data_IF_779624173868
#
_entry.id   IF_779624173868
#
_cell.length_a   1.000
_cell.length_b   1.000
_cell.length_c   1.000
_cell.angle_alpha   90.00
_cell.angle_beta   90.00
_cell.angle_gamma   90.00
#
_symmetry.space_group_name_H-M   'P 1'
#
loop_
_entity.id
_entity.type
_entity.pdbx_description
1 polymer ?
#
# COMPACT_ATOMS: atom_id res chain seq x y z
N UNK A 1 2.36 20.05 32.07
CA UNK A 1 3.31 19.69 31.63
C UNK A 1 3.05 18.96 30.11
N UNK A 2 3.25 19.35 29.13
CA UNK A 2 3.09 18.71 27.60
C UNK A 2 4.32 18.01 27.69
N UNK A 3 4.17 16.94 27.69
CA UNK A 3 5.40 15.98 27.62
C UNK A 3 5.39 16.10 26.08
N UNK A 4 6.69 16.43 25.32
CA UNK A 4 7.49 16.05 24.28
C UNK A 4 7.42 14.63 23.61
N UNK A 5 6.74 15.12 22.28
CA UNK A 5 6.73 13.88 21.53
C UNK A 5 8.01 13.59 21.19
N UNK A 6 8.53 12.37 21.09
CA UNK A 6 10.15 11.85 20.81
C UNK A 6 9.50 11.08 19.69
N UNK A 7 10.66 11.35 18.84
CA UNK A 7 10.68 10.54 17.63
C UNK A 7 12.34 9.99 17.50
N UNK A 8 11.93 8.20 17.10
CA UNK A 8 12.49 7.65 16.90
C UNK A 8 13.12 7.19 16.12
N UNK A 9 14.00 6.50 15.07
CA UNK A 9 14.28 6.01 13.71
C UNK A 9 15.07 5.07 14.20
N UNK A 10 14.65 4.10 13.93
CA UNK A 10 15.58 2.37 13.92
C UNK A 10 15.71 1.79 12.68
N UNK A 11 16.38 0.65 12.85
CA UNK A 11 16.53 -0.38 11.86
C UNK A 11 16.56 -1.87 12.13
N UNK A 12 15.73 -2.64 11.58
CA UNK A 12 15.32 -3.95 12.14
C UNK A 12 16.59 -4.76 11.20
N UNK A 13 17.54 -5.99 11.28
CA UNK A 13 18.16 -6.74 10.41
C UNK A 13 16.63 -7.58 10.25
N UNK A 14 16.38 -8.04 8.96
CA UNK A 14 15.39 -9.14 8.58
C UNK A 14 16.30 -10.04 7.10
N UNK A 15 15.97 -11.04 7.34
CA UNK A 15 16.32 -12.29 6.51
C UNK A 15 16.39 -11.11 4.74
N UNK A 16 17.54 -10.85 4.27
CA UNK A 16 17.66 -10.60 3.15
C UNK A 16 17.42 -9.30 2.95
N UNK A 17 17.75 -8.98 4.10
CA UNK A 17 17.18 -6.94 4.12
C UNK A 17 17.60 -6.20 5.31
N UNK A 18 17.51 -4.69 5.34
CA UNK A 18 17.21 -4.11 6.26
C UNK A 18 16.24 -3.27 6.44
N UNK A 19 15.50 -2.80 7.26
CA UNK A 19 14.20 -2.28 7.37
C UNK A 19 14.31 -1.40 8.22
N UNK A 20 13.83 0.43 7.82
CA UNK A 20 13.97 1.38 8.89
C UNK A 20 12.58 1.70 9.20
N UNK A 21 12.22 1.98 10.21
CA UNK A 21 11.45 2.68 10.71
C UNK A 21 11.54 3.84 11.67
N UNK A 22 10.35 4.57 11.94
CA UNK A 22 10.11 5.20 12.82
C UNK A 22 8.96 5.38 13.89
N UNK A 23 9.46 5.97 15.24
CA UNK A 23 8.00 5.62 15.80
C UNK A 23 8.11 7.03 16.69
N UNK A 24 6.63 8.08 16.15
CA UNK A 24 6.48 8.95 16.80
C UNK A 24 5.88 8.73 18.16
N UNK A 25 6.38 8.55 19.59
CA UNK A 25 5.83 8.24 20.68
C UNK A 25 4.82 9.44 21.30
N UNK A 26 3.55 8.94 21.52
CA UNK A 26 2.85 9.62 22.10
C UNK A 26 2.40 9.01 23.89
N UNK A 27 3.05 9.58 25.05
CA UNK A 27 2.83 8.59 26.21
C UNK A 27 1.55 9.27 26.59
N UNK A 28 0.89 8.23 27.57
CA UNK A 28 -0.24 8.71 28.36
C UNK A 28 -1.61 8.33 27.24
N UNK A 29 -1.01 8.56 25.75
CA UNK A 29 -2.29 8.24 24.91
C UNK A 29 -3.30 7.06 25.10
N UNK A 30 -4.52 7.36 25.17
CA UNK A 30 -5.82 6.05 25.49
C UNK A 30 -5.73 5.41 24.47
N UNK A 31 -5.60 5.78 23.30
CA UNK A 31 -5.72 4.95 21.77
C UNK A 31 -4.24 3.92 21.71
N UNK A 32 -4.87 2.60 20.67
CA UNK A 32 -3.80 1.90 20.20
C UNK A 32 -2.87 2.78 19.40
N UNK A 33 -1.55 2.46 19.38
CA UNK A 33 -0.70 2.95 18.24
C UNK A 33 -0.97 3.09 17.26
N UNK A 34 -0.77 4.05 16.10
CA UNK A 34 -1.32 3.97 14.75
C UNK A 34 -0.03 3.74 13.98
N UNK A 35 -0.22 2.05 12.70
CA UNK A 35 0.65 2.03 11.82
C UNK A 35 -0.15 2.43 10.71
N UNK A 36 1.12 2.90 9.71
CA UNK A 36 1.08 3.54 8.60
C UNK A 36 2.09 2.52 7.59
N UNK A 37 0.95 2.23 6.68
CA UNK A 37 1.96 1.29 6.44
C UNK A 37 1.17 1.89 4.30
N UNK A 38 2.19 1.54 3.65
CA UNK A 38 2.41 1.74 2.09
C UNK A 38 3.29 0.47 1.16
N UNK A 39 3.09 0.81 0.12
CA UNK A 39 4.05 -0.35 -0.71
C UNK A 39 4.25 0.35 -2.55
N UNK A 40 5.05 1.08 -2.98
CA UNK A 40 6.11 1.10 -2.50
C UNK A 40 6.26 2.32 -1.72
N UNK A 41 5.18 2.70 -1.30
CA UNK A 41 5.15 4.54 -0.29
C UNK A 41 5.74 4.31 0.92
N UNK A 42 6.92 4.58 1.18
CA UNK A 42 7.77 4.44 2.85
C UNK A 42 6.80 6.07 3.41
N UNK A 43 7.61 5.83 4.45
CA UNK A 43 7.27 6.50 6.01
C UNK A 43 6.91 8.48 5.69
N UNK A 44 7.57 8.75 4.37
CA UNK A 44 7.35 10.06 3.69
C UNK A 44 6.23 10.41 3.22
N UNK A 45 5.47 9.39 2.19
CA UNK A 45 4.14 9.36 2.24
C UNK A 45 3.34 9.50 2.66
N UNK A 46 3.29 9.07 4.48
CA UNK A 46 2.55 9.58 5.15
C UNK A 46 2.58 10.61 6.12
N UNK A 47 3.53 11.62 5.90
CA UNK A 47 3.70 13.15 6.79
C UNK A 47 2.68 13.28 6.84
N UNK A 48 1.59 14.00 5.69
CA UNK A 48 0.54 14.44 5.68
C UNK A 48 -0.63 14.20 6.76
N UNK A 49 -0.95 12.78 6.44
CA UNK A 49 -2.01 12.16 7.28
C UNK A 49 -1.32 11.80 8.19
N UNK A 50 -0.08 11.59 9.14
CA UNK A 50 0.21 11.46 10.56
C UNK A 50 -0.07 12.91 11.36
N UNK A 51 0.09 14.00 11.02
CA UNK A 51 -0.23 14.93 11.51
C UNK A 51 -1.55 15.14 12.12
N UNK A 52 -2.69 14.88 11.64
CA UNK A 52 -3.91 14.73 12.08
C UNK A 52 -4.14 13.42 13.52
N UNK A 53 -2.78 12.90 13.97
CA UNK A 53 -2.95 12.00 14.49
C UNK A 53 -2.10 12.19 15.67
N UNK A 54 -2.06 13.07 16.32
CA UNK A 54 -0.88 13.92 17.30
C UNK A 54 -1.69 13.08 18.62
N UNK A 55 -2.74 12.54 19.01
CA UNK A 55 -3.33 11.66 20.26
C UNK A 55 -2.86 10.56 20.32
N UNK A 56 -2.35 9.87 19.49
CA UNK A 56 -1.59 8.59 19.88
C UNK A 56 -0.21 8.46 19.15
N UNK A 57 0.43 7.73 19.31
CA UNK A 57 1.54 6.78 18.90
C UNK A 57 1.28 6.65 17.24
N UNK A 58 2.59 7.25 16.74
CA UNK A 58 2.27 6.77 15.16
C UNK A 58 3.31 6.20 14.53
N UNK A 59 3.39 4.65 14.12
CA UNK A 59 5.12 3.98 13.43
C UNK A 59 4.56 4.17 11.97
N UNK A 60 5.87 4.73 10.89
CA UNK A 60 5.70 4.75 10.09
C UNK A 60 6.57 3.28 9.72
N UNK A 61 6.81 3.02 8.46
CA UNK A 61 8.31 2.05 8.40
C UNK A 61 7.98 2.47 6.47
N UNK A 62 9.34 2.21 6.00
CA UNK A 62 10.01 2.26 4.67
C UNK A 62 9.92 0.59 4.23
N UNK A 63 9.04 -0.08 3.06
CA UNK A 63 9.07 -1.42 2.81
C UNK A 63 10.56 -1.50 1.80
N UNK A 64 10.34 -2.91 2.32
CA UNK A 64 12.33 -3.43 2.23
C UNK A 64 12.44 -3.27 0.46
N UNK A 65 13.68 -2.48 -0.12
CA UNK A 65 14.07 -2.13 -1.14
C UNK A 65 13.51 -0.50 -1.39
N UNK A 66 12.63 0.30 -0.97
CA UNK A 66 12.37 1.13 -0.77
C UNK A 66 12.93 2.65 0.64
N UNK A 67 13.06 3.64 -0.53
CA UNK A 67 13.46 4.68 0.31
C UNK A 67 14.79 4.33 1.18
N UNK A 68 14.73 4.48 2.42
CA UNK A 68 15.86 4.15 3.13
C UNK A 68 16.22 2.55 3.82
N UNK A 69 15.20 1.70 3.22
CA UNK A 69 15.04 0.38 3.76
C UNK A 69 16.32 -0.38 2.09
N UNK A 70 16.86 -0.96 2.73
CA UNK A 70 17.65 -1.57 1.40
C UNK A 70 17.30 -3.37 1.24
N UNK A 71 17.15 -3.88 0.56
CA UNK A 71 17.66 -5.66 0.11
C UNK A 71 18.93 -5.94 -0.24
N UNK A 72 19.33 -7.20 0.09
CA UNK A 72 20.48 -7.71 -0.12
C UNK A 72 20.60 -7.88 -1.62
N UNK A 73 19.58 -8.70 -2.16
CA UNK A 73 19.59 -8.39 -3.48
C UNK A 73 18.17 -7.64 -4.35
N UNK A 74 18.55 -6.75 -4.79
CA UNK A 74 17.69 -5.15 -4.90
C UNK A 74 16.49 -6.05 -6.02
N UNK A 75 17.90 -7.03 -7.11
CA UNK A 75 16.57 -7.81 -8.03
C UNK A 75 15.53 -8.90 -7.42
N UNK A 76 15.44 -9.82 -6.33
CA UNK A 76 14.70 -10.55 -5.77
C UNK A 76 13.16 -10.03 -5.58
N UNK A 77 12.29 -11.32 -6.30
CA UNK A 77 10.83 -10.38 -5.84
C UNK A 77 10.72 -10.26 -4.58
N UNK A 78 9.61 -9.71 -3.77
CA UNK A 78 9.29 -9.51 -2.38
C UNK A 78 7.94 -9.89 -2.74
N UNK A 79 7.10 -10.70 -1.75
CA UNK A 79 5.80 -10.78 -1.85
C UNK A 79 4.92 -10.60 -0.45
N UNK A 80 3.83 -10.51 -0.10
CA UNK A 80 2.95 -9.96 1.08
C UNK A 80 3.33 -10.90 2.46
N UNK A 81 4.17 -12.04 2.40
CA UNK A 81 4.68 -12.96 3.08
C UNK A 81 5.32 -12.42 3.76
N UNK A 82 6.23 -12.06 2.72
CA UNK A 82 7.82 -11.68 3.53
C UNK A 82 7.19 -10.25 4.18
N UNK A 83 6.87 -9.12 3.49
CA UNK A 83 6.04 -7.92 3.93
C UNK A 83 5.47 -7.97 5.28
N UNK A 84 4.61 -9.18 5.65
CA UNK A 84 3.74 -9.33 6.54
C UNK A 84 4.89 -10.09 7.51
N UNK A 85 5.74 -10.62 7.79
CA UNK A 85 7.30 -10.76 8.54
C UNK A 85 8.07 -9.77 8.91
N UNK A 86 7.98 -8.37 7.78
CA UNK A 86 8.55 -7.11 8.12
C UNK A 86 7.65 -6.32 8.97
N UNK A 87 6.13 -6.10 9.07
CA UNK A 87 5.31 -5.60 9.04
C UNK A 87 5.02 -6.02 11.08
N UNK A 88 5.33 -7.31 11.18
CA UNK A 88 5.34 -7.83 12.56
C UNK A 88 6.27 -7.55 13.65
N UNK A 89 7.56 -7.72 12.85
CA UNK A 89 8.68 -7.43 13.46
C UNK A 89 9.03 -6.22 13.68
N UNK A 90 8.59 -4.81 12.77
CA UNK A 90 8.42 -3.31 13.40
C UNK A 90 7.55 -3.36 14.40
N UNK A 91 6.22 -4.04 14.79
CA UNK A 91 5.35 -3.56 15.59
C UNK A 91 5.98 -4.23 16.60
N UNK A 92 6.41 -5.49 17.13
CA UNK A 92 7.17 -6.53 17.87
C UNK A 92 7.84 -5.10 18.88
N UNK A 93 9.08 -4.69 17.57
CA UNK A 93 10.04 -3.72 18.27
C UNK A 93 9.49 -2.14 18.33
N UNK A 94 8.33 -2.03 18.09
CA UNK A 94 7.85 -0.39 18.50
C UNK A 94 7.04 -0.32 19.73
N UNK A 95 7.17 -1.14 20.88
CA UNK A 95 6.38 -1.35 21.53
C UNK A 95 5.23 -2.73 21.23
N UNK A 96 5.08 -3.46 20.18
CA UNK A 96 4.10 -4.84 20.84
C UNK A 96 2.98 -4.50 20.23
N UNK A 97 1.75 -5.17 19.79
CA UNK A 97 0.56 -4.76 19.61
C UNK A 97 -0.34 -5.33 20.45
N UNK A 98 -1.87 -5.17 20.27
CA UNK A 98 -2.19 -4.54 18.93
C UNK A 98 -1.93 -3.64 18.86
N UNK A 99 -1.72 -3.12 17.10
CA UNK A 99 -1.87 -1.73 16.57
C UNK A 99 -3.38 -1.79 15.72
N UNK A 100 -3.36 -0.24 15.57
CA UNK A 100 -4.09 -0.11 14.89
C UNK A 100 -3.73 0.46 13.15
N UNK A 101 -4.01 0.01 12.42
CA UNK A 101 -3.54 0.24 11.10
C UNK A 101 -4.34 1.16 9.84
N UNK A 102 -3.72 1.79 9.61
CA UNK A 102 -4.09 2.20 8.05
C UNK A 102 -2.91 2.04 7.14
N UNK A 103 -3.64 1.25 6.06
CA UNK A 103 -2.45 0.76 4.79
C UNK A 103 -3.23 1.21 3.79
N UNK A 104 -2.38 1.64 2.81
CA UNK A 104 -3.05 1.87 1.11
C UNK A 104 -1.87 1.20 0.31
N UNK A 105 -2.69 0.96 -0.91
CA UNK A 105 -2.06 0.46 -2.04
C UNK A 105 -1.68 -1.04 -2.11
N UNK A 106 -0.78 -1.43 -2.52
CA UNK A 106 0.53 -2.23 -1.98
C UNK A 106 0.05 -2.98 -0.75
N UNK A 107 0.55 -1.55 0.09
CA UNK A 107 0.79 -1.81 1.97
C UNK A 107 -0.92 -2.43 2.39
N UNK A 108 -1.93 -2.14 1.63
CA UNK A 108 -3.10 -2.74 1.95
C UNK A 108 -3.26 -4.12 1.68
N UNK A 109 -2.72 -4.57 0.41
CA UNK A 109 -2.36 -5.99 0.30
C UNK A 109 -1.21 -6.95 1.37
N UNK A 110 -0.43 -6.09 1.81
CA UNK A 110 0.86 -6.91 2.72
C UNK A 110 -0.04 -6.45 4.11
N UNK A 111 -0.84 -5.67 4.47
CA UNK A 111 -1.24 -5.70 5.44
C UNK A 111 -2.77 -6.48 5.63
N UNK A 112 -3.35 -7.02 4.76
CA UNK A 112 -4.19 -8.65 4.69
C UNK A 112 -3.25 -9.43 5.05
N UNK A 113 -2.20 -10.02 4.31
CA UNK A 113 -1.06 -11.02 4.46
C UNK A 113 -0.89 -11.28 6.42
N UNK A 114 -0.29 -9.74 6.53
CA UNK A 114 -0.07 -9.25 8.18
C UNK A 114 -1.22 -10.29 8.73
N UNK A 115 -2.34 -9.60 8.67
CA UNK A 115 -4.06 -9.97 9.54
C UNK A 115 -3.91 -11.58 9.73
N UNK A 116 -3.59 -12.15 8.25
CA UNK A 116 -3.65 -13.91 7.82
C UNK A 116 -2.41 -14.66 8.91
N UNK A 117 -1.55 -13.96 8.89
CA UNK A 117 -0.55 -14.51 9.47
C UNK A 117 -0.26 -14.43 10.72
N UNK A 118 -0.08 -13.12 11.28
CA UNK A 118 -0.12 -12.76 12.44
C UNK A 118 -1.46 -12.04 13.37
N UNK A 119 -2.57 -12.72 13.07
CA UNK A 119 -3.60 -12.04 13.99
C UNK A 119 -4.19 -11.76 14.95
N UNK A 120 -3.09 -11.62 15.90
CA UNK A 120 -2.94 -10.25 16.91
C UNK A 120 -2.23 -9.35 16.94
N UNK A 121 -1.77 -9.30 15.75
CA UNK A 121 -0.92 -7.51 15.64
C UNK A 121 -1.88 -6.48 15.12
N UNK A 122 -2.86 -7.18 14.77
CA UNK A 122 -3.69 -5.52 14.27
C UNK A 122 -5.45 -5.86 14.74
N UNK A 123 -5.28 -4.06 15.58
CA UNK A 123 -7.04 -4.53 15.99
C UNK A 123 -8.18 -4.16 15.08
N UNK A 124 -7.64 -2.67 14.66
CA UNK A 124 -8.57 -2.41 12.97
C UNK A 124 -7.54 -2.04 12.28
N UNK A 125 -8.07 -2.12 11.16
CA UNK A 125 -6.89 -2.95 9.54
C UNK A 125 -8.34 -1.71 8.88
N UNK A 126 -7.66 -0.65 8.44
CA UNK A 126 -8.65 0.44 7.27
C UNK A 126 -7.37 0.58 6.04
N UNK A 127 -7.92 -0.97 5.04
CA UNK A 127 -7.13 -0.89 4.38
C UNK A 127 -7.97 -0.61 2.72
N UNK A 128 -7.33 0.77 2.78
CA UNK A 128 -7.78 1.17 1.31
C UNK A 128 -6.82 1.25 -0.30
N UNK A 129 -8.05 0.87 -1.12
CA UNK A 129 -7.65 0.55 -2.66
C UNK A 129 -6.64 -0.26 -3.10
N UNK A 130 -6.46 -1.59 -1.95
CA UNK A 130 -5.13 -2.29 -2.33
C UNK A 130 -5.63 -2.74 -3.87
N UNK A 131 -4.28 -2.78 -4.74
CA UNK A 131 -4.35 -3.14 -6.20
C UNK A 131 -4.23 -4.50 -6.63
N UNK A 132 -5.33 -5.51 -6.25
CA UNK A 132 -5.37 -6.96 -5.88
C UNK A 132 -5.71 -7.35 -7.36
N UNK A 133 -5.40 -7.33 -8.26
CA UNK A 133 -5.62 -7.91 -9.51
C UNK A 133 -6.12 -9.52 -9.21
N UNK A 134 -5.99 -10.48 -8.90
CA UNK A 134 -6.14 -11.69 -8.71
C UNK A 134 -7.50 -11.86 -8.01
N UNK A 135 -7.73 -10.57 -7.14
CA UNK A 135 -9.09 -10.62 -6.82
C UNK A 135 -10.50 -10.01 -7.33
N UNK A 136 -9.88 -9.01 -8.73
CA UNK A 136 -10.80 -8.65 -9.67
C UNK A 136 -12.12 -9.55 -10.11
N UNK A 137 -13.38 -9.53 -10.71
CA UNK A 137 -14.44 -9.97 -11.56
C UNK A 137 -13.47 -10.37 -12.78
N UNK A 138 -12.58 -9.57 -13.85
CA UNK A 138 -11.75 -9.57 -14.29
C UNK A 138 -10.37 -9.99 -14.34
N UNK A 139 -10.15 -10.73 -13.36
CA UNK A 139 -8.43 -11.57 -12.90
C UNK A 139 -7.74 -11.55 -13.86
N UNK A 140 -8.16 -12.53 -14.85
CA UNK A 140 -7.48 -12.48 -16.36
C UNK A 140 -6.75 -11.33 -16.98
N UNK A 141 -7.91 -10.69 -17.62
CA UNK A 141 -7.18 -9.60 -17.96
C UNK A 141 -6.34 -8.69 -17.22
N UNK A 142 -6.73 -8.31 -15.70
CA UNK A 142 -5.81 -7.69 -14.90
C UNK A 142 -4.82 -8.24 -14.83
N UNK A 143 -4.26 -9.50 -14.49
CA UNK A 143 -3.14 -10.04 -14.25
C UNK A 143 -2.28 -9.95 -15.73
N UNK A 144 -3.04 -10.07 -16.77
CA UNK A 144 -2.16 -9.58 -17.94
C UNK A 144 -1.45 -8.69 -18.24
N UNK A 145 -2.89 -7.89 -17.74
CA UNK A 145 -2.03 -5.96 -18.21
C UNK A 145 -0.99 -5.57 -16.53
N UNK A 146 -1.43 -6.43 -15.55
CA UNK A 146 0.57 -5.78 -14.88
C UNK A 146 1.32 -6.49 -15.51
N UNK A 147 1.54 -7.80 -15.95
CA UNK A 147 2.47 -8.37 -16.49
C UNK A 147 2.93 -7.48 -17.62
N UNK A 148 2.23 -7.05 -18.51
CA UNK A 148 2.25 -5.81 -19.57
C UNK A 148 3.00 -5.10 -19.05
N UNK A 149 2.81 -3.69 -18.05
CA UNK A 149 3.50 -2.97 -17.32
C UNK A 149 5.08 -3.69 -16.68
N UNK A 150 5.31 -4.76 -16.32
CA UNK A 150 6.41 -5.31 -15.46
C UNK A 150 7.46 -5.54 -16.80
N UNK A 151 6.70 -5.84 -18.14
CA UNK A 151 7.35 -6.44 -19.05
C UNK A 151 8.36 -5.10 -19.85
N UNK A 152 6.80 -3.92 -20.41
CA UNK A 152 7.53 -2.72 -20.78
C UNK A 152 8.68 -2.48 -20.22
N UNK A 153 8.70 -2.03 -18.55
CA UNK A 153 10.06 -1.43 -17.94
C UNK A 153 11.04 -2.32 -18.13
N UNK A 154 11.13 -4.14 -17.97
CA UNK A 154 12.10 -5.14 -18.47
C UNK A 154 12.69 -4.84 -20.05
N UNK A 155 12.04 -4.47 -20.28
CA UNK A 155 12.16 -4.09 -22.33
C UNK A 155 12.98 -2.82 -22.32
N UNK A 156 12.36 -1.58 -21.84
CA UNK A 156 12.75 -0.45 -22.54
C UNK A 156 12.98 0.88 -21.12
N UNK A 157 13.14 0.11 -19.88
CA UNK A 157 13.28 1.13 -18.54
C UNK A 157 12.08 1.82 -17.90
N UNK A 158 12.64 2.30 -17.29
CA UNK A 158 11.64 3.40 -15.92
C UNK A 158 10.75 4.02 -17.00
N UNK A 159 11.02 5.06 -17.76
CA UNK A 159 10.05 5.90 -18.27
C UNK A 159 9.16 5.35 -19.05
N UNK A 160 8.64 4.65 -19.85
CA UNK A 160 8.16 3.46 -20.32
C UNK A 160 7.51 3.02 -19.51
N UNK A 161 7.95 2.05 -19.00
CA UNK A 161 6.96 1.24 -17.70
C UNK A 161 6.46 2.26 -16.74
N UNK A 162 6.97 3.22 -16.46
CA UNK A 162 5.68 4.46 -15.46
C UNK A 162 4.55 4.55 -16.18
N UNK A 163 5.31 4.94 -17.69
CA UNK A 163 4.38 5.23 -18.82
C UNK A 163 2.87 4.41 -18.75
N UNK A 164 3.50 3.40 -18.88
CA UNK A 164 2.16 2.02 -19.76
C UNK A 164 1.65 2.11 -18.03
N UNK A 165 2.04 2.27 -16.71
CA UNK A 165 1.69 2.46 -15.15
C UNK A 165 0.41 3.05 -15.43
N UNK A 166 1.20 4.41 -15.52
CA UNK A 166 -0.01 5.71 -15.70
C UNK A 166 -1.39 5.57 -16.56
N UNK A 167 -1.12 5.15 -17.40
CA UNK A 167 -2.12 4.76 -18.98
C UNK A 167 -3.12 3.62 -17.73
N UNK A 168 -2.71 2.43 -17.45
CA UNK A 168 -3.15 1.35 -16.59
C UNK A 168 -3.95 1.77 -15.60
N UNK A 169 -3.14 2.79 -14.58
CA UNK A 169 -4.30 2.65 -13.76
C UNK A 169 -5.16 4.36 -13.23
N UNK A 170 -5.14 5.12 -14.63
CA UNK A 170 -5.91 6.00 -15.10
C UNK A 170 -7.25 5.36 -15.69
N UNK A 171 -7.25 4.17 -16.36
CA UNK A 171 -8.31 2.94 -17.18
C UNK A 171 -9.43 3.25 -15.63
N UNK A 172 -10.58 3.21 -16.31
CA UNK A 172 -11.97 3.03 -15.67
C UNK A 172 -12.56 2.00 -16.34
N UNK A 173 -13.44 1.22 -15.46
CA UNK A 173 -14.17 0.00 -15.85
C UNK A 173 -13.06 -1.03 -15.61
N UNK A 174 -13.79 -2.35 -16.16
CA UNK A 174 -13.44 -3.91 -16.33
C UNK A 174 -12.13 -3.44 -17.47
N UNK A 175 -10.97 -4.32 -16.86
CA UNK A 175 -9.86 -4.46 -17.72
C UNK A 175 -9.76 -5.85 -18.84
N UNK A 176 -10.19 -5.18 -20.03
CA UNK A 176 -10.14 -6.43 -21.27
C UNK A 176 -8.48 -7.36 -21.93
N UNK A 177 -8.70 -8.70 -22.17
CA UNK A 177 -7.54 -9.01 -23.17
C UNK A 177 -6.72 -8.21 -24.11
N UNK A 178 -7.79 -7.19 -24.76
CA UNK A 178 -7.34 -6.08 -25.91
C UNK A 178 -6.70 -5.05 -24.86
N UNK A 179 -7.38 -4.73 -23.96
CA UNK A 179 -6.92 -3.70 -23.07
C UNK A 179 -5.14 -3.94 -22.78
N UNK A 180 -5.28 -5.10 -22.00
CA UNK A 180 -3.78 -5.88 -21.70
C UNK A 180 -2.94 -6.01 -23.09
N UNK A 181 -3.36 -6.25 -24.53
CA UNK A 181 -2.23 -6.71 -25.25
C UNK A 181 -1.65 -5.05 -26.27
N UNK A 182 -2.61 -4.05 -25.54
CA UNK A 182 -1.97 -2.39 -26.27
C UNK A 182 -0.76 -2.68 -25.52
N UNK A 183 0.36 -2.16 -26.53
CA UNK A 183 1.75 -1.43 -25.97
C UNK A 183 1.23 -0.42 -25.10
N UNK A 184 2.60 -0.22 -24.37
CA UNK A 184 2.76 0.97 -23.68
C UNK A 184 2.88 3.05 -24.19
N UNK A 185 2.18 3.28 -23.70
CA UNK A 185 2.52 4.87 -24.88
C UNK A 185 3.55 5.58 -24.47
N UNK A 186 3.69 6.43 -25.31
CA UNK A 186 5.25 7.03 -25.30
C UNK A 186 5.36 7.71 -24.09
N UNK A 187 6.59 7.57 -23.40
CA UNK A 187 6.91 8.29 -22.35
C UNK A 187 7.32 9.29 -22.22
N UNK A 188 7.18 10.33 -23.00
CA UNK A 188 6.91 11.79 -23.06
C UNK A 188 5.80 11.99 -23.19
N UNK A 189 4.92 11.71 -23.27
CA UNK A 189 3.12 12.00 -23.39
C UNK A 189 3.10 12.52 -21.85
N UNK A 190 3.74 11.84 -21.05
CA UNK A 190 3.71 11.92 -19.00
C UNK A 190 4.93 12.70 -18.51
N UNK A 191 6.16 13.29 -19.57
CA UNK A 191 6.94 14.17 -19.25
C UNK A 191 8.26 13.00 -18.56
N UNK A 192 7.68 11.31 -18.94
CA UNK A 192 8.88 10.96 -18.62
C UNK A 192 10.04 10.70 -19.03
N UNK A 193 11.33 10.09 -18.87
CA UNK A 193 12.33 10.23 -19.88
C UNK A 193 12.12 8.89 -20.73
N UNK A 194 12.75 8.80 -22.36
CA UNK A 194 12.82 8.04 -23.11
C UNK A 194 14.06 7.40 -23.37
N UNK A 195 14.83 7.75 -22.53
CA UNK A 195 16.11 6.50 -22.21
C UNK A 195 16.22 5.56 -21.25
N UNK A 196 16.65 4.58 -21.64
CA UNK A 196 16.74 3.55 -20.52
C UNK A 196 17.84 3.32 -19.83
N UNK A 197 18.17 3.84 -18.64
CA UNK A 197 19.45 3.99 -17.85
C UNK A 197 19.94 2.52 -17.29
N UNK A 198 19.36 1.15 -17.91
CA UNK A 198 19.43 -0.06 -17.39
C UNK A 198 19.04 -0.77 -16.18
N UNK A 199 18.59 -0.04 -15.71
CA UNK A 199 18.45 -0.39 -14.15
C UNK A 199 17.02 -0.91 -14.03
N UNK A 200 16.80 -2.31 -13.52
CA UNK A 200 15.74 -3.06 -13.22
C UNK A 200 15.13 -3.44 -12.04
N UNK A 201 15.92 -2.45 -10.87
CA UNK A 201 15.65 -2.48 -9.31
C UNK A 201 14.17 -1.46 -8.59
N UNK A 202 13.03 -0.83 -9.70
CA UNK A 202 12.39 0.26 -9.19
C UNK A 202 11.68 -0.64 -8.68
N UNK A 203 11.28 -0.09 -7.29
CA UNK A 203 10.51 -0.87 -6.08
C UNK A 203 9.00 -0.85 -6.65
N UNK A 204 8.34 -0.25 -7.38
CA UNK A 204 7.25 0.19 -8.23
C UNK A 204 6.69 -1.27 -9.22
N UNK A 205 7.90 -0.85 -10.46
CA UNK A 205 7.72 -1.32 -11.57
C UNK A 205 8.75 -2.51 -11.70
N UNK A 206 9.26 -3.37 -10.43
CA UNK A 206 10.15 -3.87 -10.85
C UNK A 206 9.92 -5.54 -10.16
N UNK A 207 10.40 -6.18 -9.86
CA UNK A 207 10.14 -7.72 -9.92
C UNK A 207 8.59 -7.96 -8.85
N UNK A 208 8.63 -7.13 -7.56
CA UNK A 208 7.59 -7.42 -6.66
C UNK A 208 6.31 -6.84 -7.51
N UNK A 209 6.23 -5.91 -8.55
CA UNK A 209 5.01 -5.50 -8.66
C UNK A 209 3.82 -6.43 -9.03
N UNK A 210 4.42 -7.83 -9.51
CA UNK A 210 3.79 -9.09 -9.82
C UNK A 210 3.64 -9.84 -8.46
N UNK A 211 4.65 -10.07 -7.65
CA UNK A 211 4.47 -10.56 -6.20
C UNK A 211 3.37 -10.18 -5.55
N UNK A 212 3.30 -8.83 -5.13
CA UNK A 212 2.06 -7.73 -4.71
C UNK A 212 0.87 -7.95 -5.61
N UNK A 213 0.64 -7.71 -7.06
CA UNK A 213 -0.44 -7.33 -7.30
C UNK A 213 -1.26 -8.91 -7.80
N UNK A 214 -0.59 -9.71 -8.00
CA UNK A 214 -1.63 -11.06 -8.34
C UNK A 214 -1.29 -12.22 -6.65
N UNK A 215 -1.18 -11.51 -5.53
CA UNK A 215 -1.08 -12.37 -4.40
C UNK A 215 -2.25 -13.13 -4.19
N UNK A 216 -2.49 -14.54 -3.59
CA UNK A 216 -3.71 -14.79 -2.94
C UNK A 216 -3.46 -14.89 -1.89
N UNK A 217 -3.99 -14.24 -0.86
CA UNK A 217 -4.41 -14.32 0.38
C UNK A 217 -5.21 -15.23 0.96
N UNK A 218 -4.69 -16.24 2.14
CA UNK A 218 -5.89 -16.89 2.60
C UNK A 218 -6.78 -16.44 3.15
N UNK A 219 -7.76 -16.08 2.36
CA UNK A 219 -9.22 -15.91 2.97
C UNK A 219 -9.85 -16.30 4.06
N UNK A 220 -9.70 -17.51 4.35
CA UNK A 220 -9.96 -17.96 5.95
C UNK A 220 -9.19 -18.06 6.84
N UNK A 221 -8.26 -17.82 6.72
CA UNK A 221 -7.19 -17.33 7.77
C UNK A 221 -7.91 -15.43 7.96
N UNK A 222 -7.99 -14.65 7.06
CA UNK A 222 -8.54 -13.37 6.89
C UNK A 222 -9.77 -13.43 8.12
N UNK A 223 -10.40 -14.06 7.61
CA UNK A 223 -11.95 -13.86 7.51
C UNK A 223 -11.84 -14.43 9.59
N UNK A 224 -10.94 -15.59 10.07
CA UNK A 224 -11.02 -16.06 11.07
C UNK A 224 -10.21 -14.94 12.02
N UNK A 225 -9.25 -14.16 12.15
CA UNK A 225 -8.74 -13.34 12.38
C UNK A 225 -9.75 -12.47 13.53
N UNK A 226 -9.39 -11.60 14.63
CA UNK A 226 -10.43 -11.25 15.23
C UNK A 226 -9.96 -9.54 14.79
N UNK A 227 -9.30 -8.83 14.06
CA UNK A 227 -9.19 -7.72 13.07
C UNK A 227 -10.35 -6.91 13.22
N UNK A 228 -10.40 -5.59 13.01
CA UNK A 228 -11.79 -5.45 12.74
C UNK A 228 -11.03 -4.81 10.93
N UNK A 229 -11.77 -5.24 9.99
CA UNK A 229 -11.14 -4.90 9.17
C UNK A 229 -12.33 -4.38 8.03
N UNK A 230 -12.00 -2.95 7.59
CA UNK A 230 -12.32 -2.17 6.69
C UNK A 230 -12.16 -1.73 5.12
N UNK A 231 -12.54 -1.62 4.60
CA UNK A 231 -11.81 -1.65 2.98
C UNK A 231 -12.14 -0.30 2.83
N UNK A 232 -11.45 0.66 2.29
CA UNK A 232 -11.68 2.12 1.91
C UNK A 232 -11.23 2.03 0.02
N UNK A 233 -12.18 3.18 -0.33
CA UNK A 233 -12.28 3.12 -1.81
C UNK A 233 -12.71 4.46 -1.74
N UNK A 234 -11.68 5.27 -2.77
CA UNK A 234 -11.71 6.72 -3.08
C UNK A 234 -12.70 6.99 -3.74
N UNK A 235 -13.96 8.32 -3.51
CA UNK A 235 -14.46 8.91 -4.74
C UNK A 235 -14.19 9.59 -5.97
N UNK A 236 -12.96 10.15 -6.13
CA UNK A 236 -12.25 10.12 -6.73
C UNK A 236 -11.59 9.39 -8.22
N UNK A 237 -11.51 8.06 -7.47
CA UNK A 237 -10.91 7.05 -8.47
C UNK A 237 -11.74 5.50 -8.68
N UNK A 238 -13.30 6.18 -8.65
CA UNK A 238 -14.24 5.26 -8.76
C UNK A 238 -13.77 4.59 -9.70
N UNK A 239 -13.89 3.34 -10.17
CA UNK A 239 -13.57 2.45 -11.29
C UNK A 239 -12.49 2.18 -12.01
N UNK A 240 -11.26 2.68 -11.46
CA UNK A 240 -9.64 2.38 -11.25
C UNK A 240 -9.57 1.04 -10.75
N UNK A 241 -8.62 0.77 -11.31
CA UNK A 241 -8.32 -0.89 -10.70
C UNK A 241 -8.19 -1.13 -9.16
N UNK A 242 -7.22 0.12 -8.20
CA UNK A 242 -7.32 -0.26 -7.20
C UNK A 242 -8.53 -0.26 -6.56
N UNK A 243 -9.49 0.93 -6.70
CA UNK A 243 -10.58 1.26 -6.17
C UNK A 243 -11.57 0.07 -6.21
N UNK A 244 -11.68 -0.34 -7.32
CA UNK A 244 -12.29 -1.68 -7.43
C UNK A 244 -12.12 -3.10 -6.68
N UNK A 245 -10.70 -3.00 -6.51
CA UNK A 245 -9.42 -4.30 -5.43
C UNK A 245 -10.39 -3.49 -4.58
N UNK A 246 -10.86 -2.85 -3.95
CA UNK A 246 -11.55 -2.35 -2.47
C UNK A 246 -12.76 -3.15 -3.26
N UNK A 247 -13.26 -2.88 -3.74
CA UNK A 247 -14.81 -3.70 -3.62
C UNK A 247 -14.84 -5.14 -3.84
N UNK A 248 -13.98 -5.74 -4.49
CA UNK A 248 -13.98 -6.67 -4.40
C UNK A 248 -13.28 -8.27 -3.67
N UNK A 249 -11.99 -7.27 -2.68
CA UNK A 249 -11.96 -7.51 -1.13
C UNK A 249 -13.18 -7.57 -0.52
N UNK A 250 -13.67 -6.18 -0.42
CA UNK A 250 -15.06 -6.64 0.91
C UNK A 250 -15.80 -7.35 0.43
N UNK A 251 -16.25 -7.85 -0.96
CA UNK A 251 -16.65 -8.82 -1.04
C UNK A 251 -16.61 -10.02 -0.98
N UNK A 252 -15.21 -10.57 -0.79
CA UNK A 252 -14.57 -11.73 -0.51
C UNK A 252 -14.30 -11.65 0.98
N UNK A 253 -14.71 -10.60 1.66
CA UNK A 253 -15.13 -10.61 3.05
C UNK A 253 -16.32 -10.37 3.35
N UNK A 254 -17.29 -10.37 2.76
CA UNK A 254 -18.65 -10.08 3.45
C UNK A 254 -18.75 -9.03 3.09
N UNK A 255 -18.76 -7.81 2.78
CA UNK A 255 -18.77 -6.38 3.38
C UNK A 255 -18.71 -5.80 2.43
N UNK A 256 -19.27 -4.08 2.77
CA UNK A 256 -19.05 -3.29 1.33
C UNK A 256 -17.81 -2.01 1.93
N UNK A 257 -17.33 -1.82 1.19
CA UNK A 257 -15.87 -0.64 1.52
C UNK A 257 -16.90 1.02 1.77
N UNK A 258 -15.92 1.30 2.93
CA UNK A 258 -16.45 2.56 3.09
C UNK A 258 -15.87 3.38 2.30
N UNK A 259 -16.48 4.87 1.35
CA UNK A 259 -16.16 5.83 0.54
C UNK A 259 -15.34 6.69 0.96
N UNK A 260 -14.38 7.08 0.72
CA UNK A 260 -13.07 7.99 0.84
C UNK A 260 -13.30 9.44 0.38
N UNK A 261 -12.88 10.32 0.64
CA UNK A 261 -12.79 12.08 0.47
C UNK A 261 -11.96 11.92 -0.89
N UNK A 262 -11.51 12.53 -1.99
CA UNK A 262 -10.32 11.95 -3.13
C UNK A 262 -10.27 11.29 -3.71
N UNK A 263 -8.84 10.76 -4.08
CA UNK A 263 -8.71 9.44 -4.35
C UNK A 263 -7.93 8.48 -4.04
N UNK A 264 -6.94 7.83 -5.46
CA UNK A 264 -6.03 6.95 -4.57
C UNK A 264 -5.33 7.23 -3.38
N UNK A 265 -4.63 8.11 -3.45
CA UNK A 265 -3.91 9.10 -2.62
C UNK A 265 -4.39 10.62 -2.26
N UNK A 266 -5.82 10.35 -1.88
CA UNK A 266 -6.66 11.35 -1.23
C UNK A 266 -6.38 11.82 0.41
N UNK A 267 -5.29 10.99 1.01
CA UNK A 267 -4.69 11.54 1.81
C UNK A 267 -3.32 12.41 2.20
N UNK A 268 -3.45 12.61 0.81
CA UNK A 268 -1.63 13.53 0.82
C UNK A 268 -2.22 14.88 -0.05
N UNK A 269 -1.48 15.88 -0.04
CA UNK A 269 -1.74 17.04 -0.79
C UNK A 269 -1.66 16.71 -2.12
N UNK A 270 -1.94 16.69 -3.27
CA UNK A 270 -2.32 16.67 -4.83
C UNK A 270 -2.70 17.42 -5.56
N UNK A 271 -1.52 17.93 -6.32
CA UNK A 271 -1.99 18.81 -7.60
C UNK A 271 -2.77 17.94 -9.26
N UNK A 272 -2.23 16.38 -8.96
CA UNK A 272 -2.53 15.58 -9.95
C UNK A 272 -4.15 14.81 -9.43
N UNK A 273 -4.53 14.80 -8.61
CA UNK A 273 -5.80 13.78 -8.39
C UNK A 273 -6.75 14.64 -6.99
N UNK A 274 -8.24 14.79 -7.39
CA UNK A 274 -8.94 14.98 -6.40
C UNK A 274 -8.31 14.75 -4.83
N UNK A 275 -8.00 15.64 -3.88
CA UNK A 275 -7.28 15.36 -2.33
C UNK A 275 -7.85 15.73 -1.63
N UNK A 276 -8.40 15.01 -0.17
CA UNK A 276 -8.63 16.48 0.88
C UNK A 276 -8.10 15.34 2.20
N UNK A 277 -7.05 15.77 2.68
CA UNK A 277 -6.31 15.34 3.46
C UNK A 277 -7.35 15.09 4.93
N UNK A 278 -7.61 16.23 5.10
CA UNK A 278 -8.46 16.60 6.47
C UNK A 278 -9.39 16.04 6.73
N UNK A 279 -10.82 15.82 5.74
CA UNK A 279 -11.79 14.94 5.75
C UNK A 279 -11.57 13.81 5.28
N UNK A 280 -10.26 12.69 5.11
CA UNK A 280 -9.74 11.83 4.63
C UNK A 280 -9.49 11.30 6.07
N UNK A 281 -8.59 12.51 6.35
CA UNK A 281 -8.06 12.21 7.96
C UNK A 281 -9.46 11.63 8.97
N UNK A 282 -10.72 12.61 9.11
CA UNK A 282 -11.38 12.51 9.84
C UNK A 282 -12.35 11.48 9.49
N UNK A 283 -12.49 10.77 8.91
CA UNK A 283 -12.95 9.42 8.18
C UNK A 283 -12.12 8.16 8.57
N UNK A 284 -10.84 8.17 8.44
CA UNK A 284 -10.14 7.34 9.22
C UNK A 284 -9.87 7.08 10.78
N UNK A 285 -9.94 8.11 11.58
CA UNK A 285 -10.52 8.80 12.36
C UNK A 285 -11.55 7.82 13.06
N UNK A 286 -13.04 8.83 12.63
CA UNK A 286 -14.14 8.02 12.66
C UNK A 286 -14.43 6.08 12.71
N UNK A 287 -13.68 5.33 11.66
CA UNK A 287 -13.56 4.03 12.17
C UNK A 287 -12.79 3.82 12.91
N UNK A 288 -11.22 3.92 13.31
CA UNK A 288 -10.99 4.01 14.47
C UNK A 288 -11.44 3.87 15.60
N UNK A 289 -11.88 4.88 15.99
CA UNK A 289 -12.57 5.36 17.23
C UNK A 289 -14.27 4.67 17.40
N UNK A 290 -14.76 3.54 16.35
CA UNK A 290 -16.22 3.14 16.21
C UNK A 290 -15.98 1.62 17.14
#
# INVERSE_FOLDING_TARGET
MTETMSQTTDTITMPGAKVVYDVVERPGSAHLPLMLIGQPMGASGFAELAKHFDDRTIITYDPRGAERSAKDDPMSATGPDTHADDLHKVIQQAGGGPVDVFASSGGAINALALVAKYPNDVHTLVAHEPPLASALPDAGPAVATVKAIHATYEQSGWGAGMAHFIMVTSQRGPLTAEFAAQPGPDPQMFGMPTGDDGKRSDPLLGPSILAITTYQPDWDAVRAAPTHIVLGAGEASDGQMANRGAHAVAQQLGSEPVMFPGGHGGFNTSEWEPSDPDAFAAKVRDILDA
#
